data_IF_659028278215
#
_entry.id   IF_659028278215
#
_cell.length_a   1.000
_cell.length_b   1.000
_cell.length_c   1.000
_cell.angle_alpha   90.00
_cell.angle_beta   90.00
_cell.angle_gamma   90.00
#
_symmetry.space_group_name_H-M   'P 1'
#
loop_
_entity.id
_entity.type
_entity.pdbx_description
1 polymer ?
#
# COMPACT_ATOMS: atom_id res chain seq x y z
N UNK A 1 -10.70 39.62 31.83
CA UNK A 1 -12.07 38.85 31.11
C UNK A 1 -10.42 37.82 30.28
N UNK A 2 -10.96 36.43 30.02
CA UNK A 2 -9.63 35.86 30.16
C UNK A 2 -9.55 35.93 28.46
N UNK A 3 -7.92 35.65 28.16
CA UNK A 3 -7.88 35.28 26.93
C UNK A 3 -8.01 33.96 26.79
N UNK A 4 -9.19 33.74 25.37
CA UNK A 4 -9.41 32.26 25.50
C UNK A 4 -8.07 31.84 24.56
N UNK A 5 -7.01 31.19 24.98
CA UNK A 5 -6.37 30.52 24.41
C UNK A 5 -6.96 28.99 23.88
N UNK A 6 -7.02 29.18 23.00
CA UNK A 6 -7.70 27.94 21.76
C UNK A 6 -6.39 26.63 21.99
N UNK A 7 -6.46 26.02 23.34
CA UNK A 7 -6.27 24.94 23.28
C UNK A 7 -6.20 23.98 22.32
N UNK A 8 -4.70 24.31 21.40
CA UNK A 8 -4.46 23.60 19.83
C UNK A 8 -4.67 22.01 20.62
N UNK A 9 -5.83 20.80 20.37
CA UNK A 9 -5.52 19.94 20.68
C UNK A 9 -5.32 19.30 19.56
N UNK A 10 -3.57 19.30 19.93
CA UNK A 10 -3.00 18.35 18.81
C UNK A 10 -3.37 16.81 19.39
N UNK A 11 -3.22 15.77 19.26
CA UNK A 11 -3.47 14.57 19.55
C UNK A 11 -2.70 13.91 19.37
N UNK A 12 -1.30 14.19 19.50
CA UNK A 12 -0.36 13.29 19.38
C UNK A 12 0.07 12.43 20.38
N UNK A 13 -0.66 11.75 21.02
CA UNK A 13 -0.14 10.64 21.74
C UNK A 13 0.58 9.89 21.95
N UNK A 14 0.98 9.09 20.25
CA UNK A 14 2.59 8.86 20.44
C UNK A 14 3.04 9.39 19.30
N UNK A 15 4.54 8.87 19.19
CA UNK A 15 5.36 9.27 18.23
C UNK A 15 5.97 8.33 17.33
N UNK A 16 6.17 7.79 16.37
CA UNK A 16 6.65 6.89 15.71
C UNK A 16 7.68 6.90 15.08
N UNK A 17 8.98 6.04 14.73
CA UNK A 17 9.60 6.29 13.68
C UNK A 17 9.78 5.06 12.84
N UNK A 18 10.17 5.93 10.99
CA UNK A 18 10.41 4.61 10.07
C UNK A 18 11.44 4.13 10.55
N UNK A 19 11.86 3.04 10.31
CA UNK A 19 13.12 2.37 9.54
C UNK A 19 13.25 1.82 8.71
N UNK A 20 14.10 1.83 7.02
CA UNK A 20 14.12 1.74 6.16
C UNK A 20 15.19 0.70 5.82
N UNK A 21 14.65 -0.66 5.65
CA UNK A 21 15.29 -1.68 4.79
C UNK A 21 15.26 -2.17 3.39
N UNK A 22 16.74 -2.09 2.82
CA UNK A 22 16.16 -2.77 1.66
C UNK A 22 16.27 -4.32 1.55
N UNK A 23 15.29 -4.29 1.12
CA UNK A 23 14.72 -5.83 0.52
C UNK A 23 15.71 -6.95 -0.53
N UNK A 24 15.74 -7.61 -0.06
CA UNK A 24 16.64 -8.62 -1.24
C UNK A 24 15.52 -9.31 -2.30
N UNK A 25 14.38 -9.18 -2.06
CA UNK A 25 13.19 -9.67 -2.85
C UNK A 25 12.23 -8.81 -2.85
N UNK A 26 11.29 -9.07 -4.08
CA UNK A 26 10.23 -7.59 -4.65
C UNK A 26 9.12 -7.80 -3.31
N UNK A 27 8.37 -6.36 -3.20
CA UNK A 27 6.94 -6.88 -2.34
C UNK A 27 6.09 -6.81 -3.58
N UNK A 28 5.10 -7.48 -3.59
CA UNK A 28 3.61 -8.01 -4.56
C UNK A 28 3.18 -7.05 -3.58
N UNK A 29 2.44 -6.53 -4.14
CA UNK A 29 0.78 -5.70 -4.12
C UNK A 29 -0.29 -6.65 -4.83
N UNK A 30 -1.51 -6.98 -3.99
CA UNK A 30 -2.16 -8.12 -5.07
C UNK A 30 -3.26 -7.40 -5.20
N UNK A 31 -3.05 -5.97 -4.90
CA UNK A 31 -4.63 -4.79 -5.43
C UNK A 31 -4.27 -4.46 -7.16
N UNK A 32 -3.38 -4.70 -7.41
CA UNK A 32 -2.91 -4.24 -9.10
C UNK A 32 -3.10 -5.31 -10.21
N UNK A 33 -4.34 -5.39 -10.43
CA UNK A 33 -4.28 -6.58 -11.66
C UNK A 33 -4.21 -8.09 -11.15
N UNK A 34 -5.28 -8.76 -10.70
CA UNK A 34 -5.09 -10.07 -10.36
C UNK A 34 -4.98 -11.31 -11.64
N UNK A 35 -5.17 -10.30 -13.12
CA UNK A 35 -4.77 -11.35 -14.18
C UNK A 35 -3.61 -10.50 -14.91
N UNK A 36 -2.73 -11.25 -14.90
CA UNK A 36 -1.15 -10.31 -15.63
C UNK A 36 -0.72 -10.31 -14.66
N UNK A 37 -0.74 -9.92 -13.56
CA UNK A 37 0.36 -10.09 -12.52
C UNK A 37 1.77 -10.70 -12.93
N UNK A 38 2.80 -10.14 -12.47
CA UNK A 38 4.39 -11.10 -13.16
C UNK A 38 4.50 -12.20 -11.44
N UNK A 39 3.65 -12.17 -10.39
CA UNK A 39 3.05 -13.68 -9.60
C UNK A 39 2.78 -14.50 -10.43
N UNK A 40 1.74 -14.74 -11.20
CA UNK A 40 1.27 -16.04 -11.39
C UNK A 40 1.71 -16.95 -12.44
N UNK A 41 3.30 -16.38 -13.78
CA UNK A 41 4.11 -16.75 -14.00
C UNK A 41 5.26 -17.64 -13.08
N UNK A 42 5.41 -17.12 -11.69
CA UNK A 42 6.32 -17.34 -10.83
C UNK A 42 5.78 -18.61 -9.87
N UNK A 43 4.56 -18.43 -9.77
CA UNK A 43 3.58 -19.28 -9.11
C UNK A 43 3.16 -20.48 -9.97
N UNK A 44 3.48 -20.59 -11.30
CA UNK A 44 3.23 -21.23 -11.72
C UNK A 44 4.23 -22.08 -12.33
N UNK A 45 5.90 -21.68 -12.16
CA UNK A 45 6.65 -22.65 -12.67
C UNK A 45 7.03 -23.00 -10.90
N UNK A 46 6.67 -22.71 -10.16
CA UNK A 46 7.12 -23.06 -8.41
C UNK A 46 6.22 -24.08 -8.85
N UNK A 47 4.81 -24.36 -8.55
CA UNK A 47 3.49 -25.42 -8.56
C UNK A 47 2.90 -25.30 -9.96
N UNK A 48 3.29 -26.56 -11.11
CA UNK A 48 3.22 -26.62 -12.03
C UNK A 48 1.77 -27.50 -12.14
N UNK A 49 1.07 -28.01 -10.92
CA UNK A 49 0.41 -28.88 -10.75
C UNK A 49 -1.10 -28.09 -10.10
N UNK A 50 -0.95 -26.73 -10.03
CA UNK A 50 -1.97 -25.66 -9.43
C UNK A 50 -1.52 -24.25 -10.15
N UNK A 51 -1.29 -24.58 -11.31
CA UNK A 51 -1.67 -23.31 -12.19
C UNK A 51 -2.69 -22.72 -11.81
N UNK A 52 -2.46 -21.31 -11.62
CA UNK A 52 -3.35 -19.98 -11.83
C UNK A 52 -3.45 -19.23 -12.76
N UNK A 53 -4.90 -18.69 -13.13
CA UNK A 53 -4.42 -17.39 -14.69
C UNK A 53 -4.92 -16.27 -13.73
N UNK A 54 -5.20 -16.30 -12.41
CA UNK A 54 -5.65 -14.95 -11.82
C UNK A 54 -5.15 -15.29 -10.53
N UNK A 55 -4.43 -13.76 -9.49
CA UNK A 55 -4.36 -14.03 -8.25
C UNK A 55 -5.41 -14.70 -7.55
N UNK A 56 -6.42 -14.69 -7.66
CA UNK A 56 -8.06 -14.81 -7.25
C UNK A 56 -8.06 -16.14 -7.65
N UNK A 57 -7.12 -16.91 -8.58
CA UNK A 57 -7.42 -18.85 -8.23
C UNK A 57 -6.86 -19.12 -7.24
N UNK A 58 -6.01 -18.41 -6.42
CA UNK A 58 -5.50 -18.48 -4.74
C UNK A 58 -6.56 -18.99 -3.85
N UNK A 59 -8.12 -18.37 -3.50
CA UNK A 59 -8.84 -18.92 -2.99
C UNK A 59 -9.38 -20.20 -3.31
N UNK A 60 -9.05 -20.94 -4.34
CA UNK A 60 -10.01 -21.74 -4.84
C UNK A 60 -8.64 -23.28 -4.06
N UNK A 61 -7.55 -22.80 -3.42
CA UNK A 61 -6.49 -23.45 -2.42
C UNK A 61 -7.11 -23.73 -1.35
N UNK A 62 -7.39 -24.94 -0.70
CA UNK A 62 -7.93 -24.84 0.39
C UNK A 62 -7.35 -23.97 1.64
N UNK A 63 -8.78 -23.40 2.18
CA UNK A 63 -8.90 -22.48 3.18
C UNK A 63 -7.94 -21.63 3.60
N UNK A 64 -7.08 -20.98 2.22
CA UNK A 64 -6.13 -20.04 2.39
C UNK A 64 -6.79 -18.88 2.05
N UNK A 65 -6.41 -17.33 2.67
CA UNK A 65 -6.72 -16.56 2.03
C UNK A 65 -5.75 -15.77 0.91
N UNK A 66 -6.21 -15.59 -0.18
CA UNK A 66 -5.15 -15.05 -1.45
C UNK A 66 -3.88 -14.06 -1.01
N UNK A 67 -4.40 -13.25 -0.13
CA UNK A 67 -2.91 -12.51 0.74
C UNK A 67 -2.21 -13.22 1.35
N UNK A 68 -2.78 -14.06 2.37
CA UNK A 68 -1.95 -14.96 2.94
C UNK A 68 -1.07 -15.81 2.33
N UNK A 69 -1.55 -16.88 1.18
CA UNK A 69 -0.92 -17.66 0.18
C UNK A 69 0.30 -16.75 -0.58
N UNK A 70 0.13 -15.67 -0.98
CA UNK A 70 0.75 -14.76 -1.68
C UNK A 70 2.33 -14.41 -0.88
N UNK A 71 1.34 -13.93 0.50
CA UNK A 71 2.52 -13.59 1.55
C UNK A 71 3.37 -14.97 1.72
N UNK A 72 2.84 -15.99 1.98
CA UNK A 72 3.69 -17.12 2.20
C UNK A 72 5.08 -17.60 1.12
N UNK A 73 4.23 -17.18 -0.56
CA UNK A 73 5.08 -17.39 -1.53
C UNK A 73 6.25 -15.97 -1.50
N UNK A 74 6.05 -15.52 -1.12
CA UNK A 74 6.63 -14.11 -1.78
C UNK A 74 7.74 -13.82 -0.58
N UNK A 75 7.79 -14.20 0.90
CA UNK A 75 7.63 -13.90 2.39
C UNK A 75 7.68 -12.57 2.40
N UNK A 76 6.19 -11.70 1.46
CA UNK A 76 6.26 -10.37 1.55
C UNK A 76 5.23 -9.67 2.75
N UNK A 77 5.08 -9.84 4.34
CA UNK A 77 4.46 -9.34 5.05
C UNK A 77 4.43 -7.72 5.31
N UNK A 78 5.52 -7.23 4.94
CA UNK A 78 5.46 -6.02 4.76
C UNK A 78 5.16 -5.23 3.27
N UNK A 79 4.18 -4.12 3.61
CA UNK A 79 3.38 -3.58 2.17
C UNK A 79 4.07 -2.32 2.12
N UNK A 80 4.89 -1.67 3.05
CA UNK A 80 4.87 -0.30 3.63
C UNK A 80 6.37 -0.13 2.80
N UNK A 81 6.50 0.88 1.81
CA UNK A 81 7.30 1.10 0.91
C UNK A 81 7.57 2.48 0.44
N UNK A 82 9.05 2.81 0.12
CA UNK A 82 9.18 4.04 -0.27
C UNK A 82 9.13 3.06 -2.29
N UNK A 83 8.97 4.20 -3.38
CA UNK A 83 8.93 4.04 -4.68
C UNK A 83 7.96 2.73 -4.94
N UNK A 84 8.29 2.17 -5.58
CA UNK A 84 7.30 0.85 -6.28
C UNK A 84 6.18 1.10 -6.99
N UNK A 85 4.77 0.53 -6.56
CA UNK A 85 3.73 0.95 -6.95
C UNK A 85 2.71 1.35 -5.46
N UNK A 86 2.40 2.08 -5.80
CA UNK A 86 1.20 2.24 -4.66
C UNK A 86 0.31 1.01 -4.33
N UNK A 87 -0.12 1.23 -3.51
CA UNK A 87 -1.78 -0.14 -2.98
C UNK A 87 -2.62 0.44 -2.54
N UNK A 88 -3.41 0.22 -3.44
CA UNK A 88 -5.07 0.72 -3.18
C UNK A 88 -5.86 -0.10 -2.30
N UNK A 89 -6.52 -0.10 -1.27
CA UNK A 89 -7.62 -0.93 -0.63
C UNK A 89 -8.80 -1.13 -1.51
N UNK A 90 -9.45 0.34 -2.10
CA UNK A 90 -10.46 0.54 -2.30
C UNK A 90 -10.37 0.70 -4.02
N UNK A 91 -9.61 0.49 -4.57
CA UNK A 91 -9.24 0.83 -6.00
C UNK A 91 -8.41 2.12 -6.09
N UNK A 92 -7.92 2.39 -7.65
CA UNK A 92 -7.21 3.20 -7.65
C UNK A 92 -7.80 4.99 -8.08
N UNK A 93 -8.04 5.83 -7.27
CA UNK A 93 -8.67 6.81 -7.09
C UNK A 93 -8.44 8.07 -8.45
N UNK A 94 -6.73 7.96 -8.82
CA UNK A 94 -6.70 8.33 -10.01
C UNK A 94 -7.67 7.92 -11.61
N UNK A 95 -8.15 6.96 -11.41
CA UNK A 95 -9.12 6.70 -12.56
C UNK A 95 -10.17 7.58 -11.96
N UNK A 96 -11.08 7.75 -11.14
CA UNK A 96 -12.36 8.84 -11.23
C UNK A 96 -11.87 10.10 -11.57
N UNK A 97 -13.21 10.65 -11.83
CA UNK A 97 -13.37 11.71 -12.78
C UNK A 97 -12.47 13.15 -11.67
N UNK A 98 -13.02 12.90 -10.58
CA UNK A 98 -12.91 14.05 -9.69
C UNK A 98 -11.49 13.74 -9.79
N UNK A 99 -10.59 13.32 -10.10
CA UNK A 99 -9.08 13.17 -9.06
C UNK A 99 -7.91 13.27 -10.65
N UNK A 100 -8.99 14.10 -12.07
CA UNK A 100 -8.28 13.87 -12.91
C UNK A 100 -6.93 14.82 -13.46
N UNK A 101 -6.60 15.34 -12.03
CA UNK A 101 -5.97 15.78 -12.36
C UNK A 101 -4.16 15.42 -11.66
N UNK A 102 -5.11 14.35 -10.93
CA UNK A 102 -3.71 12.94 -10.31
C UNK A 102 -3.37 12.02 -10.96
N UNK A 103 -4.36 12.55 -11.97
CA UNK A 103 -3.54 10.75 -13.14
C UNK A 103 -1.91 10.98 -13.51
N UNK A 104 -1.60 12.28 -13.63
CA UNK A 104 0.03 12.54 -13.59
C UNK A 104 0.86 11.91 -12.40
N UNK A 105 0.30 11.71 -11.02
CA UNK A 105 1.16 11.45 -9.93
C UNK A 105 1.45 10.05 -10.10
N UNK A 106 2.39 9.54 -10.72
CA UNK A 106 2.67 8.57 -11.31
C UNK A 106 3.87 8.35 -10.16
N UNK A 107 4.71 8.17 -9.46
CA UNK A 107 5.71 7.95 -8.60
C UNK A 107 5.03 8.30 -7.42
N UNK A 108 5.26 6.77 -7.00
CA UNK A 108 5.41 6.78 -5.27
C UNK A 108 6.36 7.18 -4.55
N UNK A 109 6.50 7.92 -3.33
CA UNK A 109 6.84 8.39 -2.27
C UNK A 109 7.33 7.38 -1.42
N UNK A 110 5.71 6.83 -0.82
CA UNK A 110 5.66 6.32 0.46
C UNK A 110 4.76 5.44 0.13
N UNK A 111 3.86 4.35 0.50
CA UNK A 111 3.24 3.12 0.73
C UNK A 111 3.25 3.08 1.97
N UNK A 112 2.26 3.50 3.23
CA UNK A 112 2.18 3.16 4.84
C UNK A 112 1.05 2.33 4.63
N UNK A 113 0.99 1.01 5.39
CA UNK A 113 0.19 0.06 5.74
C UNK A 113 -0.04 0.41 7.30
N UNK A 114 -1.03 -0.67 7.44
CA UNK A 114 -1.57 -0.41 8.84
C UNK A 114 -0.72 -2.02 9.44
N UNK A 115 -0.39 -1.46 10.71
CA UNK A 115 0.82 -2.59 11.30
C UNK A 115 0.41 -2.56 12.50
N UNK A 116 0.17 -3.82 12.56
CA UNK A 116 -0.14 -4.57 13.74
C UNK A 116 1.25 -5.80 14.30
N UNK A 117 1.47 -5.35 15.86
CA UNK A 117 2.57 -5.91 16.01
C UNK A 117 2.56 -7.59 17.00
N UNK A 118 1.24 -8.05 16.59
CA UNK A 118 0.78 -9.28 17.34
C UNK A 118 0.00 -9.26 18.71
N UNK A 119 0.19 -7.76 19.10
CA UNK A 119 -1.25 -7.39 20.77
C UNK A 119 -1.90 -6.17 20.30
N UNK A 120 -1.24 -5.15 19.49
CA UNK A 120 -2.39 -4.21 19.06
C UNK A 120 -1.70 -3.44 17.69
N UNK A 121 -2.65 -2.32 17.61
CA UNK A 121 -2.40 -1.24 16.08
C UNK A 121 -1.18 -0.54 16.49
N UNK A 122 -0.20 -0.31 15.77
CA UNK A 122 0.79 0.29 16.06
C UNK A 122 0.58 1.81 15.17
N UNK A 123 0.12 1.48 13.99
CA UNK A 123 -0.78 2.35 12.74
C UNK A 123 -1.91 1.62 12.49
N UNK A 124 -2.95 2.28 11.98
CA UNK A 124 -4.17 1.99 11.38
C UNK A 124 -4.58 3.02 10.67
N UNK A 125 -5.08 2.62 9.09
CA UNK A 125 -5.90 3.04 8.74
C UNK A 125 -7.26 2.98 8.03
N UNK A 126 -8.43 3.24 9.06
CA UNK A 126 -9.24 3.01 9.78
C UNK A 126 -9.56 1.67 10.65
N UNK A 127 -10.05 0.80 9.54
CA UNK A 127 -10.28 -0.96 10.35
C UNK A 127 -9.16 -1.55 9.43
N UNK A 128 -8.01 -0.97 9.02
CA UNK A 128 -7.03 -1.54 8.31
C UNK A 128 -6.75 -2.17 6.61
N UNK A 129 -5.72 -0.74 6.29
CA UNK A 129 -5.73 -0.27 4.75
C UNK A 129 -4.20 0.26 5.03
N UNK A 130 -4.38 1.33 3.93
CA UNK A 130 -3.28 1.59 3.01
C UNK A 130 -3.27 3.26 3.21
N UNK A 131 -1.96 3.77 3.45
CA UNK A 131 -1.95 5.32 2.31
C UNK A 131 -0.98 5.27 1.43
N UNK A 132 -1.02 6.39 1.05
CA UNK A 132 -0.06 6.57 0.05
C UNK A 132 0.23 7.86 -0.48
N UNK A 133 1.50 8.33 -1.11
CA UNK A 133 2.26 9.90 -1.47
C UNK A 133 2.78 9.54 -2.44
N UNK A 134 1.63 10.00 -3.45
CA UNK A 134 2.20 10.25 -5.23
C UNK A 134 2.31 11.25 -5.47
N UNK A 135 3.43 11.55 -6.32
CA UNK A 135 3.88 12.88 -7.27
C UNK A 135 4.51 12.61 -9.01
N UNK A 136 3.70 13.93 -9.01
CA UNK A 136 3.81 13.61 -10.70
C UNK A 136 5.84 13.67 -10.94
N UNK A 137 6.04 13.03 -11.89
CA UNK A 137 7.41 12.85 -12.36
C UNK A 137 8.45 14.36 -12.16
N UNK A 138 7.78 15.20 -13.11
CA UNK A 138 8.69 16.36 -13.19
C UNK A 138 8.70 17.26 -12.30
N UNK A 139 7.66 17.14 -10.93
CA UNK A 139 7.27 17.80 -9.49
C UNK A 139 9.23 17.06 -8.84
N UNK A 140 8.76 16.10 -9.28
CA UNK A 140 9.92 15.49 -8.55
C UNK A 140 11.41 15.39 -8.69
N UNK A 141 11.95 15.23 -10.11
CA UNK A 141 12.95 16.14 -10.73
C UNK A 141 13.25 17.53 -9.90
N UNK A 142 12.24 18.28 -10.02
CA UNK A 142 12.48 19.92 -9.26
C UNK A 142 12.90 19.60 -7.86
N UNK A 143 12.32 18.30 -7.29
CA UNK A 143 12.52 18.47 -5.76
C UNK A 143 11.36 19.67 -5.53
N UNK A 144 10.30 19.52 -5.90
CA UNK A 144 8.79 20.67 -5.81
C UNK A 144 7.88 19.73 -5.40
N UNK A 145 7.85 19.35 -3.50
CA UNK A 145 6.85 19.08 -3.13
C UNK A 145 5.57 19.60 -2.42
N UNK A 146 5.28 20.83 -2.84
CA UNK A 146 4.55 21.56 -2.86
C UNK A 146 3.08 21.27 -3.03
N UNK A 147 2.99 20.22 -3.86
CA UNK A 147 1.55 19.03 -4.61
C UNK A 147 2.10 17.81 -4.65
N UNK A 148 1.79 17.08 -3.31
CA UNK A 148 1.99 15.98 -3.16
C UNK A 148 0.09 15.39 -3.38
N UNK A 149 -0.39 14.28 -3.93
CA UNK A 149 -1.28 13.67 -4.10
C UNK A 149 -1.43 12.42 -2.70
N UNK A 150 -2.30 12.79 -1.72
CA UNK A 150 -1.96 11.99 -0.62
C UNK A 150 -3.84 11.43 -1.00
N UNK A 151 -3.57 10.04 -0.68
CA UNK A 151 -4.93 8.82 -0.61
C UNK A 151 -4.94 8.19 0.45
N UNK A 152 -5.50 8.07 1.26
CA UNK A 152 -5.98 6.42 2.17
C UNK A 152 -7.10 5.73 1.96
N UNK A 153 -6.94 4.90 2.34
CA UNK A 153 -8.65 3.86 2.07
C UNK A 153 -8.11 2.71 2.96
N UNK A 154 -9.65 2.09 3.46
CA UNK A 154 -9.72 0.99 4.49
C UNK A 154 -10.83 -0.51 3.94
N UNK A 155 -10.82 -0.97 4.26
CA UNK A 155 -11.88 -1.99 3.84
C UNK A 155 -12.09 -3.35 4.69
#
# INVERSE_FOLDING_TARGET
MNDDEHDICLPVEHECALEFVVLEHEIFSPCKDSVNHPLIEKWNQAYPEQTIKSLFDLDDFEDGDVLEEIEKFTGSRDYSKIGGLPDFVQGDPRYYHENAEEHGCTVNLLTMDSVWDGEEYLVIWGDGGTANWLIAPDRLAARDFSQVFYEWSCG
#
